data_IF_604642430270
#
_entry.id   IF_604642430270
#
_cell.length_a   1.000
_cell.length_b   1.000
_cell.length_c   1.000
_cell.angle_alpha   90.00
_cell.angle_beta   90.00
_cell.angle_gamma   90.00
#
_symmetry.space_group_name_H-M   'P 1'
#
loop_
_entity.id
_entity.type
_entity.pdbx_description
1 polymer ?
#
# COMPACT_ATOMS: atom_id res chain seq x y z
N UNK A 1 -16.83 6.05 -15.08
CA UNK A 1 -16.38 4.29 -15.18
C UNK A 1 -15.00 4.28 -15.29
N UNK A 2 -14.19 4.11 -13.90
CA UNK A 2 -13.00 4.33 -14.54
C UNK A 2 -11.65 3.31 -15.24
N UNK A 3 -11.86 3.21 -16.20
CA UNK A 3 -11.21 2.46 -17.48
C UNK A 3 -10.19 1.79 -16.94
N UNK A 4 -9.10 2.74 -16.13
CA UNK A 4 -7.94 1.63 -15.23
C UNK A 4 -8.36 0.69 -14.33
N UNK A 5 -8.91 1.15 -13.54
CA UNK A 5 -9.35 0.33 -12.32
C UNK A 5 -9.97 -0.98 -12.98
N UNK A 6 -10.64 -1.12 -14.33
CA UNK A 6 -11.31 -2.06 -14.51
C UNK A 6 -10.72 -2.94 -15.41
N UNK A 7 -9.47 -2.32 -15.95
CA UNK A 7 -8.45 -3.72 -16.83
C UNK A 7 -7.54 -4.01 -15.54
N UNK A 8 -7.08 -3.37 -14.35
CA UNK A 8 -6.38 -3.88 -13.71
C UNK A 8 -6.88 -4.99 -12.99
N UNK A 9 -8.42 -4.87 -12.41
CA UNK A 9 -9.00 -6.31 -11.60
C UNK A 9 -9.28 -7.29 -12.98
N UNK A 10 -9.63 -7.24 -14.04
CA UNK A 10 -9.21 -8.36 -14.99
C UNK A 10 -8.18 -9.28 -14.75
N UNK A 11 -7.06 -8.21 -15.11
CA UNK A 11 -5.92 -8.64 -15.24
C UNK A 11 -5.40 -9.35 -13.93
N UNK A 12 -5.87 -9.31 -12.80
CA UNK A 12 -5.40 -10.33 -11.13
C UNK A 12 -6.36 -10.98 -11.18
N UNK A 13 -7.68 -10.75 -11.61
CA UNK A 13 -8.87 -11.80 -11.86
C UNK A 13 -7.92 -13.27 -12.67
N UNK A 14 -7.55 -12.94 -14.00
CA UNK A 14 -7.25 -13.85 -14.30
C UNK A 14 -5.84 -14.66 -13.68
N UNK A 15 -5.47 -14.57 -12.31
CA UNK A 15 -4.12 -14.95 -12.03
C UNK A 15 -2.78 -14.42 -11.73
N UNK A 16 -2.74 -13.30 -12.32
CA UNK A 16 -1.77 -12.26 -12.32
C UNK A 16 -1.25 -12.42 -10.76
N UNK A 17 0.56 -12.37 -10.79
CA UNK A 17 0.95 -12.58 -9.57
C UNK A 17 2.08 -11.44 -9.26
N UNK A 18 1.57 -10.13 -10.46
CA UNK A 18 2.20 -9.05 -10.70
C UNK A 18 1.98 -8.04 -9.78
N UNK A 19 3.32 -7.91 -8.87
CA UNK A 19 3.15 -6.27 -7.56
C UNK A 19 2.80 -5.05 -8.16
N UNK A 20 2.95 -4.59 -9.31
CA UNK A 20 3.23 -3.71 -9.32
C UNK A 20 1.71 -3.24 -10.11
N UNK A 21 1.33 -4.14 -11.01
CA UNK A 21 -0.38 -4.03 -10.67
C UNK A 21 -1.46 -3.98 -9.78
N UNK A 22 -0.62 -4.96 -9.07
CA UNK A 22 -1.82 -4.80 -8.04
C UNK A 22 -1.51 -3.55 -6.55
N UNK A 23 -0.12 -3.31 -6.62
CA UNK A 23 -0.08 -1.78 -6.55
C UNK A 23 -0.88 -0.42 -7.07
N UNK A 24 -0.68 -1.07 -8.29
CA UNK A 24 -1.48 0.24 -9.10
C UNK A 24 -3.18 0.05 -8.88
N UNK A 25 -3.80 -1.49 -8.58
CA UNK A 25 -5.38 -1.17 -8.16
C UNK A 25 -5.28 -1.03 -6.76
N UNK A 26 -4.93 -1.20 -5.84
CA UNK A 26 -4.80 -0.28 -4.38
C UNK A 26 -4.65 0.87 -4.75
N UNK A 27 -3.85 1.82 -5.82
CA UNK A 27 -3.78 3.14 -5.77
C UNK A 27 -5.20 3.56 -6.11
N UNK A 28 -6.11 3.00 -7.40
CA UNK A 28 -7.22 3.08 -7.94
C UNK A 28 -7.93 3.17 -6.94
N UNK A 29 -8.31 1.88 -5.99
CA UNK A 29 -9.40 2.22 -4.98
C UNK A 29 -8.85 2.98 -4.09
N UNK A 30 -8.04 3.37 -3.72
CA UNK A 30 -7.46 4.57 -2.81
C UNK A 30 -8.43 5.79 -3.36
N UNK A 31 -7.79 6.09 -4.07
CA UNK A 31 -8.34 7.18 -5.40
C UNK A 31 -9.94 7.44 -5.40
N UNK A 32 -10.66 6.68 -5.41
CA UNK A 32 -12.38 6.10 -5.44
C UNK A 32 -12.65 6.38 -4.30
N UNK A 33 -11.97 6.71 -3.12
CA UNK A 33 -12.65 6.24 -1.44
C UNK A 33 -12.68 5.02 -1.19
N UNK A 34 -12.91 3.89 -1.79
CA UNK A 34 -12.82 2.51 -1.55
C UNK A 34 -11.78 2.35 -0.60
N UNK A 35 -11.74 2.30 0.88
CA UNK A 35 -11.21 1.69 1.72
C UNK A 35 -10.66 0.36 1.60
N UNK A 36 -11.75 -0.16 2.31
CA UNK A 36 -11.47 -1.77 2.36
C UNK A 36 -11.29 -2.65 1.26
N UNK A 37 -11.64 -2.00 0.10
CA UNK A 37 -10.74 -2.50 -1.40
C UNK A 37 -9.52 -2.37 -1.46
N UNK A 38 -8.79 -1.15 -1.47
CA UNK A 38 -7.03 -0.42 -1.80
C UNK A 38 -6.79 -1.56 -0.12
N UNK A 39 -7.27 -1.73 1.08
CA UNK A 39 -6.37 -2.17 2.13
C UNK A 39 -6.33 -3.62 2.12
N UNK A 40 -7.36 -4.07 1.63
CA UNK A 40 -7.14 -6.08 0.67
C UNK A 40 -6.91 -6.13 -0.44
N UNK A 41 -5.99 -4.92 -1.04
CA UNK A 41 -5.41 -4.85 -2.04
C UNK A 41 -3.55 -4.89 -1.68
N UNK A 42 -3.58 -3.99 -0.56
CA UNK A 42 -2.48 -3.94 -0.30
C UNK A 42 -1.81 -4.89 0.85
N UNK A 43 -2.81 -5.68 1.16
CA UNK A 43 -2.34 -6.76 2.33
C UNK A 43 -2.49 -7.49 1.10
N UNK A 44 -3.18 -8.19 0.20
CA UNK A 44 -2.49 -9.28 -0.70
C UNK A 44 -1.19 -8.68 -1.36
N UNK A 45 -0.48 -7.46 -1.90
CA UNK A 45 0.26 -7.05 -2.22
C UNK A 45 1.04 -7.52 -1.18
N UNK A 46 1.29 -7.25 0.25
CA UNK A 46 2.37 -7.60 1.19
C UNK A 46 2.33 -9.07 1.33
N UNK A 47 1.43 -10.06 1.19
CA UNK A 47 1.59 -11.34 0.94
C UNK A 47 2.58 -11.99 0.13
N UNK A 48 2.21 -11.61 -1.43
CA UNK A 48 2.89 -12.07 -2.45
C UNK A 48 4.48 -11.48 -2.58
N UNK A 49 4.44 -10.30 -1.93
CA UNK A 49 5.81 -9.53 -2.22
C UNK A 49 5.63 -8.55 -1.00
N UNK A 50 6.13 -9.21 0.28
CA UNK A 50 6.35 -8.39 1.45
C UNK A 50 7.67 -7.04 0.92
N UNK A 51 8.08 -7.24 0.03
CA UNK A 51 9.84 -6.33 -0.18
C UNK A 51 9.50 -5.06 -0.86
N UNK A 52 7.96 -5.14 -1.83
CA UNK A 52 7.53 -4.11 -2.36
C UNK A 52 7.18 -2.51 -1.22
N UNK A 53 8.25 -2.16 -0.99
CA UNK A 53 8.50 -0.85 0.01
C UNK A 53 7.57 0.06 -0.22
N UNK A 54 7.23 0.41 -1.82
CA UNK A 54 5.94 1.75 -1.91
C UNK A 54 4.63 1.48 -1.05
N UNK A 55 4.67 0.51 -0.81
CA UNK A 55 2.96 -0.38 -0.56
C UNK A 55 3.14 0.33 1.01
N UNK A 56 3.86 0.34 1.96
CA UNK A 56 3.65 0.28 3.20
C UNK A 56 3.08 2.07 3.63
N UNK A 57 3.72 2.76 2.87
CA UNK A 57 4.01 4.54 2.86
C UNK A 57 2.27 4.59 2.51
N UNK A 58 2.01 3.93 1.13
CA UNK A 58 0.34 3.99 0.92
C UNK A 58 -0.46 3.77 1.64
N UNK A 59 -0.19 2.16 2.13
CA UNK A 59 -0.98 1.79 3.17
C UNK A 59 -1.50 2.60 4.03
N UNK A 60 -0.44 2.74 4.95
CA UNK A 60 -0.72 3.97 5.90
C UNK A 60 -0.86 5.43 5.75
N UNK A 61 -0.80 5.46 4.81
CA UNK A 61 -1.25 6.93 4.07
C UNK A 61 -2.73 6.88 4.22
N UNK A 62 -3.46 5.75 3.39
CA UNK A 62 -4.74 5.16 3.21
C UNK A 62 -5.30 5.42 4.76
N UNK A 63 -4.68 4.54 5.66
CA UNK A 63 -5.18 4.12 7.27
C UNK A 63 -5.24 5.36 7.99
N UNK A 64 -3.93 6.35 7.81
CA UNK A 64 -4.32 7.95 8.33
C UNK A 64 -5.83 8.55 7.93
N UNK A 65 -5.78 8.84 6.45
CA UNK A 65 -6.97 9.61 5.83
C UNK A 65 -8.01 8.74 6.24
N UNK A 66 -8.18 7.66 6.64
CA UNK A 66 -9.45 7.02 6.85
C UNK A 66 -9.42 6.96 8.69
N UNK A 67 -8.87 7.46 9.27
CA UNK A 67 -9.23 7.66 10.76
C UNK A 67 -8.43 6.44 11.25
N UNK A 68 -7.96 5.60 10.76
CA UNK A 68 -7.61 4.13 11.09
C UNK A 68 -5.58 3.66 12.13
N UNK A 69 -5.84 5.08 12.71
CA UNK A 69 -4.17 5.20 12.87
C UNK A 69 -3.64 4.06 13.87
N UNK A 70 -4.42 3.39 14.62
CA UNK A 70 -3.59 2.14 15.10
C UNK A 70 -3.35 0.87 14.17
N UNK A 71 -3.75 0.81 12.55
CA UNK A 71 -4.12 -0.23 11.69
C UNK A 71 -2.52 0.42 10.90
N UNK A 72 -2.43 2.09 10.53
CA UNK A 72 -1.22 2.66 9.58
C UNK A 72 -0.24 2.78 10.63
N UNK A 73 0.11 2.15 12.32
CA UNK A 73 1.38 1.83 12.55
C UNK A 73 1.99 0.77 12.46
N UNK A 74 0.98 -0.26 12.56
CA UNK A 74 1.48 -1.89 11.47
C UNK A 74 2.20 -1.29 10.23
N UNK A 75 1.77 -0.77 9.67
CA UNK A 75 2.09 -0.59 7.94
C UNK A 75 3.50 0.03 8.30
N UNK A 76 3.19 1.04 8.71
CA UNK A 76 4.41 1.85 8.54
C UNK A 76 5.70 1.42 9.33
N UNK A 77 5.73 0.92 10.62
CA UNK A 77 6.37 0.42 11.29
C UNK A 77 7.18 -1.05 10.73
N UNK A 78 6.46 -1.54 9.92
CA UNK A 78 7.08 -2.92 8.98
C UNK A 78 8.00 -2.06 7.84
N UNK A 79 7.06 -0.74 7.18
CA UNK A 79 8.03 -0.10 6.04
C UNK A 79 9.33 0.21 6.40
N UNK A 80 9.14 0.80 7.84
CA UNK A 80 10.51 1.63 8.40
C UNK A 80 11.66 0.42 8.44
N UNK A 81 11.37 -1.18 9.07
CA UNK A 81 12.39 -2.07 8.88
C UNK A 81 12.87 -2.59 7.97
N UNK A 82 11.68 -2.40 6.93
CA UNK A 82 12.64 -3.00 5.30
C UNK A 82 13.08 -1.79 4.91
N UNK A 83 12.53 -0.42 5.00
CA UNK A 83 13.30 0.67 4.25
C UNK A 83 14.73 0.71 5.20
N UNK A 84 15.16 0.37 6.52
CA UNK A 84 16.47 0.06 7.13
C UNK A 84 17.36 -0.95 6.35
N UNK A 85 16.63 -2.07 6.30
CA UNK A 85 17.17 -3.13 5.59
C UNK A 85 17.60 -3.08 4.10
N UNK A 86 17.07 -2.43 3.54
CA UNK A 86 17.19 -1.99 2.05
C UNK A 86 18.59 -0.72 1.80
N UNK A 87 18.71 -0.26 3.09
CA UNK A 87 19.23 0.99 2.99
C UNK A 87 18.73 2.29 1.90
N UNK A 88 17.12 2.36 2.62
CA UNK A 88 16.80 3.49 1.11
C UNK A 88 16.15 4.44 2.38
N UNK A 89 17.20 5.31 2.87
CA UNK A 89 17.26 6.34 3.69
C UNK A 89 15.91 6.82 3.49
N UNK A 90 15.58 7.66 2.20
CA UNK A 90 14.50 8.57 1.62
C UNK A 90 13.33 8.14 2.13
N UNK A 91 12.94 6.45 1.96
CA UNK A 91 11.73 6.05 1.98
C UNK A 91 11.74 5.73 3.73
N UNK A 92 13.00 5.42 4.26
CA UNK A 92 12.30 5.11 5.82
C UNK A 92 12.24 7.07 6.25
N UNK A 93 12.68 8.07 5.76
CA UNK A 93 12.31 9.10 6.55
C UNK A 93 10.80 9.67 5.94
N UNK A 94 10.78 9.40 4.61
CA UNK A 94 8.94 9.68 4.75
C UNK A 94 7.83 8.38 5.35
N UNK A 95 8.49 7.46 5.47
CA UNK A 95 7.57 6.57 6.58
C UNK A 95 7.46 6.81 8.23
N UNK A 96 8.59 7.46 8.86
CA UNK A 96 8.79 8.01 10.24
C UNK A 96 8.02 9.46 10.23
N UNK A 97 8.20 10.43 9.25
CA UNK A 97 7.22 11.28 8.99
C UNK A 97 5.38 11.11 8.88
N UNK A 98 5.09 9.95 8.44
CA UNK A 98 3.85 9.59 8.29
C UNK A 98 3.21 9.26 9.52
N UNK A 99 4.45 8.29 10.35
CA UNK A 99 4.33 7.40 12.31
C UNK A 99 4.07 8.67 12.86
N UNK A 100 4.55 9.47 12.26
CA UNK A 100 4.68 11.44 13.74
C UNK A 100 3.14 11.65 13.22
N UNK A 101 2.71 11.57 12.96
CA UNK A 101 1.48 12.01 12.36
C UNK A 101 0.20 11.57 12.55
N UNK A 102 0.17 9.99 13.07
CA UNK A 102 -0.73 8.51 13.11
C UNK A 102 -1.42 8.64 13.98
#
# INVERSE_FOLDING_TARGET
MNKRLEMLEKMLASGSADSFARYALALEYKREGRTEDALATFTALREVDPDYLPMYLMAGQLLIDTRRGEEAKDWLLRGIELAKKKGEGKAQAELEAALAVT
#
